data_IF_662419239590
#
_entry.id   IF_662419239590
#
_cell.length_a   1.000
_cell.length_b   1.000
_cell.length_c   1.000
_cell.angle_alpha   90.00
_cell.angle_beta   90.00
_cell.angle_gamma   90.00
#
_symmetry.space_group_name_H-M   'P 1'
#
loop_
_entity.id
_entity.type
_entity.pdbx_description
1 polymer ?
#
# COMPACT_ATOMS: atom_id res chain seq x y z
N UNK A 1 -12.21 22.92 2.74
CA UNK A 1 -11.05 21.90 3.41
C UNK A 1 -9.66 23.49 3.65
N UNK A 2 -9.36 23.18 5.11
CA UNK A 2 -8.33 24.15 5.83
C UNK A 2 -6.77 23.10 5.72
N UNK A 3 -5.62 23.12 5.38
CA UNK A 3 -4.60 22.60 5.31
C UNK A 3 -3.56 23.50 5.83
N UNK A 4 -2.78 23.54 7.07
CA UNK A 4 -1.96 23.92 8.25
C UNK A 4 -0.67 22.75 7.23
N UNK A 5 0.54 23.82 7.43
CA UNK A 5 1.53 22.90 7.17
C UNK A 5 2.59 23.26 8.65
N UNK A 6 2.99 22.24 8.97
CA UNK A 6 4.04 22.64 10.66
C UNK A 6 5.05 21.83 9.71
N UNK A 7 6.23 22.97 10.21
CA UNK A 7 7.91 22.73 9.45
C UNK A 7 8.55 22.86 10.73
N UNK A 8 9.59 22.38 10.10
CA UNK A 8 11.23 22.48 11.44
C UNK A 8 11.81 22.06 11.28
N UNK A 9 13.02 22.09 11.98
CA UNK A 9 13.73 21.02 12.44
C UNK A 9 13.57 19.81 13.59
N UNK A 10 14.63 19.25 13.40
CA UNK A 10 14.60 18.29 14.77
C UNK A 10 14.30 18.63 16.08
N UNK A 11 13.31 18.46 16.69
CA UNK A 11 13.30 18.60 18.13
C UNK A 11 12.96 19.66 18.39
N UNK A 12 12.16 20.90 17.44
CA UNK A 12 11.55 22.08 17.05
C UNK A 12 10.03 21.97 17.95
N UNK A 13 9.92 21.31 18.07
CA UNK A 13 8.99 21.19 19.13
C UNK A 13 7.21 20.99 18.22
N UNK A 14 7.34 20.02 17.08
CA UNK A 14 6.53 20.00 16.02
C UNK A 14 5.07 18.94 16.58
N UNK A 15 5.76 17.66 16.98
CA UNK A 15 4.70 16.80 17.47
C UNK A 15 3.84 17.42 18.65
N UNK A 16 4.64 18.17 20.11
CA UNK A 16 4.02 18.95 20.97
C UNK A 16 3.04 19.89 20.18
N UNK A 17 3.16 20.55 19.38
CA UNK A 17 2.26 21.62 18.95
C UNK A 17 0.94 20.58 18.47
N UNK A 18 1.40 19.23 17.61
CA UNK A 18 0.33 18.88 17.06
C UNK A 18 -0.94 18.33 18.42
N UNK A 19 -0.52 17.55 19.65
CA UNK A 19 -0.48 17.36 20.79
C UNK A 19 -1.48 18.63 21.87
N UNK A 20 -1.05 19.65 21.92
CA UNK A 20 -1.45 21.19 22.36
C UNK A 20 -2.52 21.48 20.67
N UNK A 21 -2.61 21.39 19.67
CA UNK A 21 -4.00 21.63 18.96
C UNK A 21 -4.55 20.58 19.04
N UNK A 22 -5.07 19.31 19.66
CA UNK A 22 -5.82 18.05 19.59
C UNK A 22 -6.24 18.70 21.40
N UNK A 23 -5.30 18.78 22.33
CA UNK A 23 -6.23 19.50 23.74
C UNK A 23 -6.85 20.09 23.43
N UNK A 24 -6.68 21.15 22.59
CA UNK A 24 -7.48 22.69 22.70
C UNK A 24 -8.89 22.25 22.32
N UNK A 25 -9.12 21.22 21.02
CA UNK A 25 -9.63 21.24 20.47
C UNK A 25 -10.79 20.01 21.40
N UNK A 26 -10.33 18.98 21.99
CA UNK A 26 -10.80 18.61 23.25
C UNK A 26 -11.19 19.20 24.19
N UNK A 27 -10.89 20.29 24.87
CA UNK A 27 -10.93 21.31 26.27
C UNK A 27 -12.22 21.82 25.36
N UNK A 28 -12.58 22.40 23.85
CA UNK A 28 -13.84 23.20 23.99
C UNK A 28 -14.93 22.51 23.78
N UNK A 29 -15.22 21.50 23.74
CA UNK A 29 -15.80 20.07 23.95
C UNK A 29 -16.29 19.69 22.55
N UNK A 30 -15.68 20.21 21.14
CA UNK A 30 -16.08 19.39 20.32
C UNK A 30 -16.20 17.91 19.95
N UNK A 31 -17.51 17.28 19.27
CA UNK A 31 -17.34 15.62 19.25
C UNK A 31 -17.16 15.18 17.93
N UNK A 32 -16.31 16.47 16.99
CA UNK A 32 -15.44 15.42 16.21
C UNK A 32 -14.52 14.33 16.80
N UNK A 33 -14.25 13.58 16.05
CA UNK A 33 -13.20 12.68 15.68
C UNK A 33 -11.92 12.96 15.28
N UNK A 34 -10.75 13.07 16.32
CA UNK A 34 -9.79 13.48 16.03
C UNK A 34 -9.19 12.26 15.20
N UNK A 35 -8.18 12.29 14.10
CA UNK A 35 -7.24 11.28 13.73
C UNK A 35 -5.77 11.87 13.79
N UNK A 36 -5.00 11.06 14.24
CA UNK A 36 -3.23 11.18 14.72
C UNK A 36 -2.41 10.01 13.48
N UNK A 37 -2.31 10.12 12.70
CA UNK A 37 -1.38 9.43 11.45
C UNK A 37 -0.62 9.50 12.00
N UNK A 38 0.74 8.34 11.93
CA UNK A 38 1.82 8.47 12.12
C UNK A 38 2.21 7.26 11.61
N UNK A 39 3.93 6.82 11.39
CA UNK A 39 4.25 5.73 10.79
C UNK A 39 3.96 4.43 11.38
N UNK A 40 3.58 3.08 10.94
CA UNK A 40 3.16 2.23 11.82
C UNK A 40 4.02 1.61 12.98
N UNK A 41 5.39 1.82 12.79
CA UNK A 41 6.18 1.65 14.08
C UNK A 41 6.20 2.73 15.13
N UNK A 42 5.44 3.84 14.89
CA UNK A 42 5.10 4.69 16.14
C UNK A 42 4.11 4.59 16.60
N UNK A 43 2.79 3.85 16.68
CA UNK A 43 1.82 4.11 17.05
C UNK A 43 1.42 3.50 18.40
N UNK A 44 2.16 2.66 18.55
CA UNK A 44 2.29 2.59 20.07
C UNK A 44 2.81 3.61 20.96
N UNK A 45 3.80 4.27 20.10
CA UNK A 45 4.55 5.60 21.04
C UNK A 45 3.84 6.33 21.20
N UNK A 46 3.13 6.86 20.41
CA UNK A 46 2.53 8.52 20.02
C UNK A 46 1.36 8.43 20.76
N UNK A 47 0.80 7.21 20.90
CA UNK A 47 -0.45 6.72 21.64
C UNK A 47 -0.21 7.17 23.17
N UNK A 48 1.19 6.77 23.85
CA UNK A 48 1.11 6.84 25.12
C UNK A 48 1.82 8.18 25.39
N UNK A 49 2.52 8.83 24.57
CA UNK A 49 3.24 10.23 24.14
C UNK A 49 1.83 11.01 24.63
N UNK A 50 0.58 11.11 23.98
CA UNK A 50 -0.25 11.87 23.73
C UNK A 50 -0.92 11.27 25.15
N UNK A 51 -1.65 10.84 25.50
CA UNK A 51 -2.15 10.06 26.57
C UNK A 51 -0.98 10.99 28.01
N UNK A 52 0.04 11.35 27.90
CA UNK A 52 0.87 11.74 28.95
C UNK A 52 0.84 12.64 28.95
N UNK A 53 0.50 13.26 27.42
CA UNK A 53 0.42 15.21 27.21
C UNK A 53 -0.59 15.00 27.86
N UNK A 54 -1.65 14.45 28.00
CA UNK A 54 -3.43 15.18 28.23
C UNK A 54 -4.03 15.03 29.39
N UNK A 55 -2.82 14.11 30.02
CA UNK A 55 -2.84 13.86 31.31
C UNK A 55 -4.16 13.29 31.60
N UNK A 56 -4.71 12.61 31.12
CA UNK A 56 -6.55 11.73 30.74
C UNK A 56 -6.33 10.32 30.91
N UNK A 57 -6.96 9.38 31.49
CA UNK A 57 -7.29 7.98 32.00
C UNK A 57 -7.13 7.11 30.70
N UNK A 58 -7.30 8.12 29.61
CA UNK A 58 -7.97 6.72 28.11
C UNK A 58 -7.84 8.33 26.87
N UNK A 59 -7.82 8.00 26.03
CA UNK A 59 -8.46 8.64 24.34
C UNK A 59 -9.71 7.96 23.86
N UNK A 60 -10.58 8.98 23.67
CA UNK A 60 -11.98 7.95 23.15
C UNK A 60 -12.46 8.78 21.75
N UNK A 61 -11.64 9.89 21.95
CA UNK A 61 -12.22 11.04 21.02
C UNK A 61 -10.92 11.30 19.57
N UNK A 62 -9.88 10.36 20.30
CA UNK A 62 -8.90 10.44 19.54
C UNK A 62 -8.43 9.40 19.01
N UNK A 63 -8.16 9.21 18.20
CA UNK A 63 -7.36 7.72 17.80
C UNK A 63 -5.98 7.97 16.61
N UNK A 64 -4.66 7.31 17.41
CA UNK A 64 -3.51 7.32 17.01
C UNK A 64 -3.90 6.01 15.85
N UNK A 65 -3.45 6.30 14.47
CA UNK A 65 -3.61 5.37 13.55
C UNK A 65 -2.44 4.96 12.59
N UNK A 66 -1.52 4.03 11.98
CA UNK A 66 -1.07 4.30 10.38
C UNK A 66 -2.31 3.79 9.35
N UNK A 67 -1.08 4.05 8.47
CA UNK A 67 -2.24 3.80 7.10
C UNK A 67 -2.64 2.60 6.79
N UNK A 68 -1.99 1.56 7.52
CA UNK A 68 -2.33 0.05 7.13
C UNK A 68 -3.29 0.33 8.40
N UNK A 69 -3.62 0.36 9.61
CA UNK A 69 -4.83 0.46 10.04
C UNK A 69 -5.93 0.95 9.51
N UNK A 70 -5.46 2.08 9.12
CA UNK A 70 -6.89 3.24 8.51
C UNK A 70 -7.34 2.64 7.21
N UNK A 71 -6.50 1.74 6.61
CA UNK A 71 -7.07 1.12 5.18
C UNK A 71 -7.97 -0.02 5.74
N UNK A 72 -7.33 -0.87 7.22
CA UNK A 72 -8.21 -1.99 7.14
C UNK A 72 -9.58 -1.26 7.82
N UNK A 73 -9.71 -0.34 8.78
CA UNK A 73 -11.13 0.33 9.27
C UNK A 73 -11.90 1.03 8.29
N UNK A 74 -11.08 1.05 7.02
CA UNK A 74 -11.95 2.08 5.93
C UNK A 74 -12.45 0.84 5.20
N UNK A 75 -11.82 -0.81 4.71
CA UNK A 75 -12.28 -1.63 4.40
C UNK A 75 -13.52 -2.79 5.15
N UNK A 76 -13.27 -2.46 6.66
CA UNK A 76 -14.20 -3.23 7.36
C UNK A 76 -15.94 -2.13 7.33
N UNK A 77 -15.54 -0.94 7.23
CA UNK A 77 -16.92 -0.17 7.05
C UNK A 77 -17.37 -0.02 5.45
N UNK A 78 -16.75 0.61 4.74
CA UNK A 78 -16.73 0.12 3.04
C UNK A 78 -17.46 -1.32 2.40
N UNK A 79 -16.81 -1.78 3.19
CA UNK A 79 -16.80 -3.68 2.65
C UNK A 79 -15.90 -3.06 1.58
N UNK A 80 -15.35 -4.86 1.08
CA UNK A 80 -14.41 -5.01 0.53
C UNK A 80 -13.15 -6.41 1.02
N UNK A 81 -13.68 -6.63 1.76
CA UNK A 81 -13.01 -8.23 2.50
C UNK A 81 -13.67 -9.45 1.88
N UNK A 82 -14.58 -9.23 0.57
CA UNK A 82 -14.89 -10.34 -0.20
C UNK A 82 -13.71 -11.09 -0.97
N UNK A 83 -12.71 -10.08 -1.08
CA UNK A 83 -11.73 -10.84 -1.78
C UNK A 83 -10.68 -11.26 -1.05
N UNK A 84 -10.08 -12.37 -1.02
CA UNK A 84 -8.81 -13.45 -0.31
C UNK A 84 -7.83 -12.77 -0.32
N UNK A 85 -7.07 -11.80 0.65
CA UNK A 85 -5.62 -11.54 0.40
C UNK A 85 -4.82 -12.78 -0.06
N UNK A 86 -3.67 -12.78 -0.45
CA UNK A 86 -2.31 -13.34 -1.11
C UNK A 86 -1.26 -12.94 -0.02
N UNK A 87 -0.56 -13.90 0.65
CA UNK A 87 0.47 -13.29 1.01
C UNK A 87 1.61 -13.77 0.40
N UNK A 88 3.02 -13.16 0.58
CA UNK A 88 4.11 -12.84 -0.78
C UNK A 88 4.28 -14.70 -0.93
N UNK A 89 4.28 -15.81 -0.30
CA UNK A 89 4.63 -16.98 -0.50
C UNK A 89 3.13 -17.39 -1.53
N UNK A 90 2.09 -17.38 -1.47
CA UNK A 90 0.96 -17.69 -2.12
C UNK A 90 0.88 -16.36 -3.57
N UNK A 91 1.69 -15.31 -3.27
CA UNK A 91 2.26 -14.70 -4.78
C UNK A 91 3.00 -15.32 -5.38
N UNK A 92 4.22 -16.00 -4.85
CA UNK A 92 5.74 -16.41 -5.56
C UNK A 92 5.43 -17.84 -6.06
N UNK A 93 4.04 -18.53 -5.81
CA UNK A 93 3.34 -19.81 -5.97
C UNK A 93 2.39 -19.13 -7.57
N UNK A 94 1.85 -18.41 -7.62
CA UNK A 94 0.65 -17.93 -8.53
C UNK A 94 1.68 -17.36 -9.53
N UNK A 95 2.91 -16.54 -9.38
CA UNK A 95 3.98 -16.14 -10.28
C UNK A 95 4.56 -17.22 -11.31
N UNK A 96 5.08 -18.34 -10.28
CA UNK A 96 5.95 -19.47 -10.71
C UNK A 96 4.52 -20.16 -11.72
N UNK A 97 3.23 -20.75 -10.79
CA UNK A 97 2.43 -21.16 -12.50
C UNK A 97 1.95 -19.83 -13.78
N UNK A 98 2.29 -18.68 -13.31
CA UNK A 98 2.02 -18.41 -14.80
C UNK A 98 3.11 -18.25 -15.47
N UNK A 99 4.23 -18.19 -14.40
CA UNK A 99 5.60 -18.37 -15.55
C UNK A 99 5.81 -20.04 -16.33
N UNK A 100 5.73 -20.75 -16.08
CA UNK A 100 5.41 -22.17 -16.25
C UNK A 100 4.77 -22.43 -17.62
N UNK A 101 4.14 -21.58 -17.61
CA UNK A 101 2.61 -21.48 -18.79
C UNK A 101 2.83 -20.65 -19.48
N UNK A 102 3.87 -20.03 -19.70
CA UNK A 102 3.68 -18.79 -20.31
C UNK A 102 5.67 -18.76 -20.94
N UNK A 103 6.19 -19.85 -20.45
CA UNK A 103 7.38 -19.77 -20.93
C UNK A 103 7.96 -20.20 -22.56
N UNK A 104 7.05 -20.54 -22.93
CA UNK A 104 7.17 -20.74 -24.93
C UNK A 104 6.71 -19.55 -25.31
N UNK A 105 6.21 -18.28 -24.62
CA UNK A 105 5.70 -16.85 -25.37
C UNK A 105 7.21 -16.30 -25.18
N UNK A 106 8.29 -16.15 -23.34
CA UNK A 106 9.00 -15.16 -23.40
C UNK A 106 9.94 -15.27 -24.71
N UNK A 107 10.57 -14.13 -24.80
CA UNK A 107 11.73 -13.89 -25.22
C UNK A 107 13.16 -14.08 -24.98
N UNK A 108 13.15 -13.33 -23.57
CA UNK A 108 14.66 -13.21 -22.75
C UNK A 108 14.53 -14.27 -21.57
N UNK A 109 13.59 -14.22 -20.74
CA UNK A 109 13.35 -14.74 -19.87
C UNK A 109 13.22 -16.49 -20.00
N UNK A 110 12.77 -17.09 -21.06
CA UNK A 110 12.80 -18.70 -21.29
C UNK A 110 13.50 -19.10 -20.17
N UNK A 111 15.26 -19.35 -20.58
CA UNK A 111 15.80 -19.96 -19.56
C UNK A 111 16.07 -19.15 -18.24
N UNK A 112 16.08 -18.31 -17.77
CA UNK A 112 16.42 -18.08 -16.66
C UNK A 112 15.13 -18.06 -15.82
N UNK A 113 13.70 -18.51 -15.82
CA UNK A 113 12.46 -18.55 -15.59
C UNK A 113 12.36 -19.85 -14.55
N UNK A 114 13.41 -20.73 -15.03
CA UNK A 114 13.63 -21.76 -14.06
C UNK A 114 14.41 -22.01 -13.41
N UNK A 115 15.91 -20.79 -12.82
CA UNK A 115 16.29 -20.59 -12.09
C UNK A 115 15.73 -20.31 -11.05
N UNK A 116 16.28 -20.66 -9.59
CA UNK A 116 16.03 -20.49 -8.29
C UNK A 116 16.00 -18.67 -8.15
N UNK A 117 14.78 -18.40 -6.97
CA UNK A 117 15.16 -16.91 -7.35
C UNK A 117 14.57 -15.96 -8.30
N UNK A 118 14.33 -16.42 -9.10
CA UNK A 118 14.02 -15.26 -10.40
C UNK A 118 12.38 -14.97 -10.37
N UNK A 119 11.57 -15.78 -9.63
CA UNK A 119 10.39 -15.54 -9.04
C UNK A 119 9.98 -14.90 -7.75
N UNK A 120 11.13 -14.45 -7.10
CA UNK A 120 11.04 -13.86 -6.03
C UNK A 120 11.49 -12.54 -6.63
N UNK A 121 12.39 -12.36 -7.55
CA UNK A 121 12.95 -11.26 -7.95
C UNK A 121 11.84 -10.51 -9.00
N UNK A 122 11.61 -10.98 -9.56
CA UNK A 122 10.11 -10.61 -10.13
C UNK A 122 9.61 -9.91 -9.51
N UNK A 123 8.66 -11.11 -8.26
CA UNK A 123 7.98 -10.42 -7.63
C UNK A 123 7.88 -9.05 -6.94
N UNK A 124 9.32 -8.89 -6.33
CA UNK A 124 9.86 -7.82 -5.99
C UNK A 124 9.68 -6.71 -6.72
N UNK A 125 10.03 -7.10 -8.16
CA UNK A 125 9.87 -6.10 -9.40
C UNK A 125 8.25 -5.99 -9.52
N UNK A 126 7.06 -6.47 -9.65
CA UNK A 126 5.93 -6.14 -9.60
C UNK A 126 5.33 -5.63 -8.58
N UNK A 127 6.26 -5.72 -7.12
CA UNK A 127 5.25 -5.02 -5.98
C UNK A 127 6.07 -3.18 -6.36
N UNK A 128 7.34 -3.28 -6.64
CA UNK A 128 7.37 -1.95 -7.13
C UNK A 128 6.52 -0.95 -7.93
N UNK A 129 6.17 -1.74 -9.48
CA UNK A 129 5.59 -1.70 -10.19
C UNK A 129 4.19 -1.02 -9.38
N UNK A 130 3.58 -1.53 -8.60
CA UNK A 130 2.15 -1.68 -7.83
C UNK A 130 2.27 -0.30 -6.86
N UNK A 131 3.77 -0.11 -6.28
CA UNK A 131 4.04 1.22 -5.54
C UNK A 131 4.02 2.47 -6.27
N UNK A 132 4.60 2.68 -7.44
CA UNK A 132 4.90 3.26 -8.98
C UNK A 132 3.53 3.96 -9.66
N UNK A 133 2.45 2.79 -9.07
CA UNK A 133 1.52 3.03 -10.00
C UNK A 133 1.57 3.18 -12.16
N UNK A 134 2.92 1.46 -11.99
CA UNK A 134 3.47 1.58 -13.32
C UNK A 134 2.19 0.13 -13.58
N UNK A 135 1.59 0.08 -15.07
CA UNK A 135 0.87 -0.39 -14.89
C UNK A 135 1.15 -1.61 -16.48
N UNK A 136 0.76 -2.82 -16.74
CA UNK A 136 1.54 -3.32 -17.69
C UNK A 136 1.29 -2.64 -19.40
N UNK A 137 0.58 -1.62 -19.73
CA UNK A 137 0.13 -1.13 -20.97
C UNK A 137 1.54 -0.72 -20.83
N UNK A 138 1.55 0.36 -19.89
CA UNK A 138 2.68 1.47 -19.94
C UNK A 138 4.16 1.03 -19.78
N UNK A 139 4.31 -0.47 -19.44
CA UNK A 139 5.50 -0.95 -20.18
C UNK A 139 5.27 -1.77 -21.49
N UNK A 140 4.30 -2.18 -21.96
CA UNK A 140 4.04 -2.20 -23.11
C UNK A 140 4.51 -1.31 -24.16
N UNK A 141 3.99 -0.34 -23.51
CA UNK A 141 4.42 1.30 -24.51
C UNK A 141 6.03 1.51 -24.67
N UNK A 142 6.48 1.19 -23.44
CA UNK A 142 7.45 1.23 -23.36
C UNK A 142 8.78 0.56 -24.10
N UNK A 143 8.05 -0.55 -24.36
CA UNK A 143 8.59 -1.84 -24.54
C UNK A 143 8.88 -1.32 -26.65
N UNK A 144 7.92 -0.42 -26.94
CA UNK A 144 7.74 -0.15 -28.83
C UNK A 144 8.49 1.28 -28.80
N UNK A 145 9.09 2.00 -27.24
CA UNK A 145 9.71 2.59 -27.75
C UNK A 145 11.43 2.19 -27.69
N UNK A 146 11.73 1.49 -27.45
CA UNK A 146 12.98 0.90 -26.85
C UNK A 146 13.73 -0.71 -27.88
N UNK A 147 15.16 -0.64 -28.15
CA UNK A 147 15.55 -1.76 -28.61
C UNK A 147 16.21 -2.37 -28.22
N UNK A 148 16.54 -3.42 -28.78
CA UNK A 148 17.66 -4.32 -28.29
C UNK A 148 17.02 -5.08 -27.15
N UNK A 149 17.82 -6.11 -26.48
CA UNK A 149 17.55 -6.29 -25.28
C UNK A 149 16.77 -5.67 -24.03
N UNK A 150 16.37 -4.24 -23.77
CA UNK A 150 15.09 -4.03 -22.97
C UNK A 150 14.19 -3.94 -23.41
N UNK A 151 13.52 -4.08 -24.70
CA UNK A 151 12.49 -3.73 -25.35
C UNK A 151 11.88 -5.60 -25.15
N UNK A 152 12.77 -6.29 -24.91
CA UNK A 152 12.22 -8.03 -24.97
C UNK A 152 12.01 -8.41 -23.50
N UNK A 153 13.06 -7.40 -22.64
CA UNK A 153 12.33 -7.82 -21.34
C UNK A 153 11.47 -7.25 -21.00
N UNK A 154 10.94 -5.64 -21.58
CA UNK A 154 9.66 -5.39 -20.75
C UNK A 154 8.66 -5.87 -21.71
N UNK A 155 8.39 -6.58 -22.88
CA UNK A 155 7.53 -6.85 -23.41
C UNK A 155 7.60 -8.45 -22.30
N UNK A 156 8.57 -9.52 -21.89
CA UNK A 156 8.34 -10.38 -20.85
C UNK A 156 7.84 -10.29 -19.87
N UNK A 157 8.07 -9.22 -19.30
CA UNK A 157 7.91 -8.43 -18.20
C UNK A 157 6.02 -7.89 -18.04
N UNK A 158 5.95 -7.35 -19.03
CA UNK A 158 4.60 -6.64 -19.49
C UNK A 158 3.49 -8.06 -19.31
N UNK A 159 3.91 -8.76 -20.04
CA UNK A 159 3.34 -10.29 -20.41
C UNK A 159 2.85 -11.10 -18.99
N UNK A 160 4.17 -11.09 -18.43
CA UNK A 160 3.38 -11.91 -16.71
C UNK A 160 3.19 -10.87 -16.01
N UNK A 161 2.96 -9.59 -15.64
CA UNK A 161 2.26 -8.88 -15.11
C UNK A 161 0.98 -8.85 -15.14
N UNK A 162 0.55 -8.59 -16.82
CA UNK A 162 -0.88 -8.54 -16.91
C UNK A 162 -1.53 -10.00 -16.66
N UNK A 163 -1.07 -11.21 -16.66
CA UNK A 163 -1.36 -12.48 -16.52
C UNK A 163 -1.43 -13.04 -14.96
N UNK A 164 -0.82 -12.11 -14.23
CA UNK A 164 -0.73 -11.98 -12.69
C UNK A 164 -2.19 -10.89 -12.37
N UNK A 165 -2.01 -9.90 -13.08
CA UNK A 165 -3.65 -9.10 -12.26
C UNK A 165 -4.19 -10.11 -13.18
N UNK A 166 -5.07 -10.47 -14.27
CA UNK A 166 -5.61 -11.48 -14.83
C UNK A 166 -6.01 -12.58 -13.88
N UNK A 167 -4.85 -13.48 -13.17
CA UNK A 167 -5.00 -14.36 -12.44
C UNK A 167 -5.56 -13.67 -10.77
N UNK A 168 -5.28 -12.99 -10.32
CA UNK A 168 -5.76 -12.29 -9.26
C UNK A 168 -7.55 -11.51 -9.49
N UNK A 169 -7.79 -11.30 -10.66
CA UNK A 169 -9.15 -11.13 -11.01
C UNK A 169 -9.70 -10.44 -10.11
N UNK A 170 -10.76 -11.33 -9.61
CA UNK A 170 -11.99 -10.21 -8.74
C UNK A 170 -11.43 -11.19 -7.28
N UNK A 171 -11.35 -12.23 -7.16
CA UNK A 171 -11.34 -13.03 -6.29
C UNK A 171 -10.27 -13.05 -5.16
N UNK A 172 -8.90 -12.38 -5.95
CA UNK A 172 -7.53 -12.47 -4.77
C UNK A 172 -6.94 -11.33 -4.89
N UNK A 173 -6.55 -10.36 -4.20
CA UNK A 173 -5.55 -9.23 -3.53
C UNK A 173 -4.49 -9.58 -3.36
N UNK A 174 -3.13 -9.24 -3.76
CA UNK A 174 -1.83 -9.05 -3.13
C UNK A 174 -2.08 -7.48 -2.26
N UNK A 175 -0.72 -7.88 -1.23
CA UNK A 175 -0.75 -7.01 -0.49
C UNK A 175 -0.65 -5.37 -1.09
N UNK A 176 0.18 -5.47 -2.17
CA UNK A 176 0.69 -4.41 -2.94
C UNK A 176 -1.11 -3.98 -3.71
N UNK A 177 -2.02 -4.42 -3.64
CA UNK A 177 -3.61 -3.78 -4.27
C UNK A 177 -4.73 -3.40 -3.06
N UNK A 178 -3.81 -3.73 -2.01
CA UNK A 178 -5.12 -2.81 -0.99
C UNK A 178 -5.21 -1.85 -0.51
N UNK A 179 -4.22 -0.55 -1.03
CA UNK A 179 -4.46 0.83 -1.32
C UNK A 179 -5.10 0.77 -1.92
N UNK A 180 -5.15 0.32 -3.07
CA UNK A 180 -6.45 0.62 -4.27
C UNK A 180 -7.39 0.38 -4.15
N UNK A 181 -7.95 -0.74 -3.53
CA UNK A 181 -9.25 -0.78 -3.27
C UNK A 181 -9.95 0.00 -1.88
N UNK A 182 -8.85 0.34 -1.28
CA UNK A 182 -9.33 1.62 0.45
C UNK A 182 -9.17 2.72 -1.03
N UNK A 183 -8.92 3.31 -1.94
CA UNK A 183 -9.19 4.51 -2.45
C UNK A 183 -10.03 4.16 -3.61
N UNK A 184 -10.71 3.16 -3.71
CA UNK A 184 -11.89 3.17 -4.93
C UNK A 184 -13.09 2.91 -3.29
N UNK A 185 -13.06 2.45 -1.87
CA UNK A 185 -13.76 2.38 -1.07
C UNK A 185 -14.42 3.80 -0.18
N UNK A 186 -12.95 4.70 -0.49
CA UNK A 186 -12.71 5.73 0.61
C UNK A 186 -14.10 6.83 1.02
N UNK A 187 -14.69 6.32 -0.42
CA UNK A 187 -16.18 7.65 -0.40
C UNK A 187 -17.07 6.95 0.42
N UNK A 188 -17.33 5.54 0.23
CA UNK A 188 -18.05 4.57 0.94
C UNK A 188 -18.28 4.77 2.58
N UNK A 189 -17.24 5.20 2.73
CA UNK A 189 -16.80 5.09 4.49
C UNK A 189 -17.01 6.52 5.29
N UNK A 190 -17.46 6.18 6.22
CA UNK A 190 -18.16 7.37 7.03
C UNK A 190 -16.93 7.68 8.12
N UNK A 191 -15.97 7.77 8.11
CA UNK A 191 -14.22 8.69 8.70
C UNK A 191 -14.27 9.52 8.05
#
# INVERSE_FOLDING_TARGET
>A
MKVVHITGRAGSGKSRLIFQQIKAHLDEGDECKLILIVPEQFTLQSERDLIQYLQCPGIMQVEVLSFDRLAERILDEAGGKTRIMIDDQGRHMVLRKIIDDLVPQLNVYQKVSRQDGFVRHLGTLLSEFKHYHITPEMLESASKIHTGTLKDKLNDISLIFKHFNDYLGVRYLDIDDRFNLVLERIHDSTL
#
